data_IF_750339689072
#
_entry.id   IF_750339689072
#
_cell.length_a   1.000
_cell.length_b   1.000
_cell.length_c   1.000
_cell.angle_alpha   90.00
_cell.angle_beta   90.00
_cell.angle_gamma   90.00
#
_symmetry.space_group_name_H-M   'P 1'
#
loop_
_entity.id
_entity.type
_entity.pdbx_description
1 polymer ?
#
# COMPACT_ATOMS: atom_id res chain seq x y z
N UNK A 1 2.86 -10.91 -19.70
CA UNK A 1 3.09 -11.28 -17.96
C UNK A 1 1.94 -11.65 -17.05
N UNK A 2 1.81 -12.76 -16.62
CA UNK A 2 0.78 -13.01 -16.32
C UNK A 2 -0.39 -11.93 -15.79
N UNK A 3 -1.64 -11.76 -15.83
CA UNK A 3 -2.87 -11.28 -15.17
C UNK A 3 -2.84 -12.03 -13.34
N UNK A 4 -2.28 -10.81 -12.50
CA UNK A 4 -2.76 -11.09 -11.30
C UNK A 4 -4.01 -10.55 -11.06
N UNK A 5 -4.96 -11.82 -10.47
CA UNK A 5 -6.13 -10.88 -9.93
C UNK A 5 -6.07 -11.19 -8.68
N UNK A 6 -6.91 -10.60 -7.65
CA UNK A 6 -7.51 -10.75 -6.67
C UNK A 6 -8.76 -11.50 -6.61
N UNK A 7 -9.12 -12.08 -5.36
CA UNK A 7 -10.56 -13.04 -5.10
C UNK A 7 -10.83 -12.58 -3.66
N UNK A 8 -12.15 -12.58 -3.37
CA UNK A 8 -12.68 -12.37 -1.68
C UNK A 8 -12.34 -13.01 -0.88
N UNK A 9 -11.52 -13.99 -0.97
CA UNK A 9 -10.30 -15.08 -0.07
C UNK A 9 -8.69 -14.32 0.09
N UNK A 10 -8.70 -13.41 -1.04
CA UNK A 10 -7.18 -12.94 -1.36
C UNK A 10 -7.72 -11.48 -1.55
N UNK A 11 -7.69 -10.73 -0.95
CA UNK A 11 -7.95 -9.28 -1.77
C UNK A 11 -7.20 -8.23 -1.82
N UNK A 12 -6.08 -8.74 -1.66
CA UNK A 12 -4.62 -7.81 -2.04
C UNK A 12 -3.64 -8.24 -2.41
N UNK A 13 -3.14 -7.38 -3.34
CA UNK A 13 -1.97 -8.38 -4.14
C UNK A 13 -0.39 -8.28 -3.17
N UNK A 14 -0.42 -7.28 -2.17
CA UNK A 14 0.49 -6.98 -1.26
C UNK A 14 -0.19 -5.79 0.10
N UNK A 15 0.23 -6.88 1.16
CA UNK A 15 0.09 -6.29 2.41
C UNK A 15 1.55 -5.92 2.57
N UNK A 16 1.47 -4.62 3.22
CA UNK A 16 3.10 -4.40 3.95
C UNK A 16 2.57 -3.85 5.37
N UNK A 17 3.50 -4.95 5.99
CA UNK A 17 3.28 -5.09 7.45
C UNK A 17 4.64 -4.43 8.15
N UNK A 18 4.11 -3.57 8.97
CA UNK A 18 5.04 -2.81 9.75
C UNK A 18 5.17 -1.10 9.28
N UNK A 19 3.80 -1.27 8.43
CA UNK A 19 3.84 0.16 7.47
C UNK A 19 4.15 1.51 8.40
N UNK A 20 3.73 1.71 9.83
CA UNK A 20 4.32 2.98 10.42
C UNK A 20 5.90 3.11 11.13
N UNK A 21 6.24 2.05 10.68
CA UNK A 21 7.36 1.86 11.73
C UNK A 21 8.14 3.17 10.48
N UNK A 22 9.59 3.07 10.89
CA UNK A 22 10.65 3.74 10.23
C UNK A 22 10.88 3.78 8.57
N UNK A 23 11.05 2.76 8.04
CA UNK A 23 11.11 2.18 6.70
C UNK A 23 9.89 2.26 6.11
N UNK A 24 8.99 1.46 6.99
CA UNK A 24 7.81 1.33 5.96
C UNK A 24 6.90 2.42 5.84
N UNK A 25 6.99 3.36 5.76
CA UNK A 25 6.42 4.52 5.33
C UNK A 25 7.17 4.84 4.38
N UNK A 26 8.46 4.62 4.17
CA UNK A 26 8.57 5.09 2.88
C UNK A 26 8.35 3.99 1.92
N UNK A 27 8.51 2.82 2.63
CA UNK A 27 8.06 1.43 1.50
C UNK A 27 5.93 2.30 1.06
N UNK A 28 5.51 2.25 2.09
CA UNK A 28 4.24 2.90 1.31
C UNK A 28 3.55 4.06 0.73
N UNK A 29 4.81 5.31 0.74
CA UNK A 29 4.94 5.82 -0.47
C UNK A 29 5.40 5.74 -1.45
N UNK A 30 6.24 4.50 -1.71
CA UNK A 30 6.69 4.16 -3.25
C UNK A 30 5.58 3.37 -3.86
N UNK A 31 5.21 2.32 -2.92
CA UNK A 31 3.56 1.23 -3.34
C UNK A 31 2.84 2.83 -3.66
N UNK A 32 2.22 3.73 -3.32
CA UNK A 32 1.59 4.34 -3.81
C UNK A 32 1.86 4.97 -5.03
N UNK A 33 3.03 5.41 -5.11
CA UNK A 33 3.72 6.17 -6.52
C UNK A 33 4.00 5.21 -7.84
N UNK A 34 4.18 3.88 -7.54
CA UNK A 34 3.93 2.69 -8.44
C UNK A 34 2.55 2.26 -8.60
N UNK A 35 1.84 2.76 -7.97
CA UNK A 35 -0.04 2.05 -7.81
C UNK A 35 -0.42 3.15 -8.83
N UNK A 36 -0.07 4.48 -8.64
CA UNK A 36 -0.14 5.46 -9.78
C UNK A 36 0.06 5.24 -11.00
N UNK A 37 1.42 5.33 -11.16
CA UNK A 37 1.91 5.45 -12.72
C UNK A 37 2.42 3.71 -12.96
N UNK A 38 1.67 2.67 -12.76
CA UNK A 38 2.23 1.52 -13.32
C UNK A 38 0.65 1.16 -14.02
N UNK A 39 0.26 -0.05 -14.46
CA UNK A 39 0.19 -0.23 -15.39
C UNK A 39 -1.51 0.07 -14.97
N UNK A 40 -2.47 1.26 -15.41
CA UNK A 40 -3.57 1.73 -15.00
C UNK A 40 -4.19 1.12 -13.74
N UNK A 41 -3.90 1.86 -12.33
CA UNK A 41 -4.05 1.60 -11.35
C UNK A 41 -4.37 0.14 -10.87
N UNK A 42 -3.98 -0.92 -11.24
CA UNK A 42 -5.08 -2.14 -10.87
C UNK A 42 -4.30 -2.93 -9.89
N UNK A 43 -3.27 -2.22 -9.03
CA UNK A 43 -2.39 -2.80 -8.11
C UNK A 43 -3.28 -2.37 -6.58
N UNK A 44 -4.25 -3.39 -6.32
CA UNK A 44 -4.73 -3.63 -4.56
C UNK A 44 -3.84 -3.82 -3.93
N UNK A 45 -3.63 -3.05 -3.10
CA UNK A 45 -2.58 -2.96 -1.39
C UNK A 45 -3.21 -2.81 -0.46
N UNK A 46 -2.59 -3.05 0.25
CA UNK A 46 -2.69 -2.36 1.71
C UNK A 46 -1.65 -2.60 2.97
N UNK A 47 -2.13 -1.65 4.54
CA UNK A 47 -0.96 -1.30 5.11
C UNK A 47 -1.41 -2.47 6.33
N UNK A 48 -0.35 -3.01 6.84
CA UNK A 48 -0.93 -3.46 8.46
C UNK A 48 0.18 -3.14 8.90
N UNK A 49 -0.10 -3.22 10.86
CA UNK A 49 0.40 -2.67 12.08
C UNK A 49 -0.51 -2.63 12.72
N UNK A 50 0.09 -2.46 14.03
CA UNK A 50 -0.34 -2.57 15.74
C UNK A 50 -0.97 -0.71 16.30
N UNK A 51 -0.86 0.05 15.15
CA UNK A 51 -1.60 1.40 15.85
C UNK A 51 -2.43 2.09 14.49
N UNK A 52 -3.79 1.76 14.66
CA UNK A 52 -4.57 2.64 13.53
C UNK A 52 -4.14 3.69 13.20
N UNK A 53 -4.38 4.39 14.00
CA UNK A 53 -4.16 6.42 13.90
C UNK A 53 -2.85 6.47 13.18
N UNK A 54 -1.44 5.58 13.61
CA UNK A 54 -0.27 5.51 13.02
C UNK A 54 -0.63 5.35 11.52
N UNK A 55 -1.27 4.12 11.06
CA UNK A 55 -1.19 3.83 10.10
C UNK A 55 -2.40 4.77 8.94
N UNK A 56 -3.11 5.51 9.61
CA UNK A 56 -3.82 6.35 9.04
C UNK A 56 -3.11 7.30 8.75
N UNK A 57 -2.47 8.05 9.59
CA UNK A 57 -1.12 8.98 9.18
C UNK A 57 -0.72 8.52 7.92
N UNK A 58 0.34 7.65 7.84
CA UNK A 58 1.22 7.29 7.05
C UNK A 58 0.08 7.10 5.43
N UNK A 59 -0.75 6.84 5.54
CA UNK A 59 -1.50 6.37 4.18
C UNK A 59 -2.16 8.37 3.86
N UNK A 60 -2.31 9.10 4.76
CA UNK A 60 -2.52 10.24 4.22
C UNK A 60 -1.14 11.01 4.13
N UNK A 61 -0.10 10.74 4.51
CA UNK A 61 1.05 11.03 3.74
C UNK A 61 1.79 10.70 2.85
N UNK A 62 1.45 9.61 2.75
CA UNK A 62 1.66 8.82 0.99
C UNK A 62 0.68 9.48 0.21
N UNK A 63 -0.57 9.96 0.59
CA UNK A 63 -1.66 10.45 -0.22
C UNK A 63 -1.15 11.77 -0.74
N UNK A 64 -0.60 12.69 0.42
CA UNK A 64 -0.26 13.93 -0.14
C UNK A 64 1.24 14.08 -0.84
N UNK A 65 1.84 12.64 -0.84
CA UNK A 65 3.11 13.25 -1.43
C UNK A 65 3.12 12.70 -2.69
N UNK A 66 1.85 12.18 -3.65
CA UNK A 66 1.24 12.18 -5.02
C UNK A 66 0.82 13.41 -5.45
#
# INVERSE_FOLDING_TARGET
MAAFSTSSSRPYHIIIFGASGFTGQFVVEEVARTASEGPKGSLKWAVAGRNRTKLEKVVEQAAGAL
#
